data_IF_693998623841
#
_entry.id   IF_693998623841
#
_cell.length_a   1.000
_cell.length_b   1.000
_cell.length_c   1.000
_cell.angle_alpha   90.00
_cell.angle_beta   90.00
_cell.angle_gamma   90.00
#
_symmetry.space_group_name_H-M   'P 1'
#
loop_
_entity.id
_entity.type
_entity.pdbx_description
1 polymer ?
#
# COMPACT_ATOMS: atom_id res chain seq x y z
N UNK A 1 -13.39 8.69 10.75
CA UNK A 1 -12.14 9.33 11.32
C UNK A 1 -11.34 9.30 10.01
N UNK A 2 -10.72 10.15 9.30
CA UNK A 2 -9.64 10.44 8.33
C UNK A 2 -8.36 9.44 8.56
N UNK A 3 -8.05 7.85 7.73
CA UNK A 3 -7.30 6.86 7.80
C UNK A 3 -6.02 6.95 6.95
N UNK A 4 -4.90 6.88 6.95
CA UNK A 4 -3.78 7.19 6.35
C UNK A 4 -3.40 5.56 5.40
N UNK A 5 -3.34 5.05 4.60
CA UNK A 5 -3.04 4.17 3.96
C UNK A 5 -1.78 4.16 3.17
N UNK A 6 -0.55 3.28 3.59
CA UNK A 6 0.71 2.92 3.24
C UNK A 6 0.53 1.98 2.19
N UNK A 7 1.03 2.62 0.71
CA UNK A 7 1.22 1.35 -0.26
C UNK A 7 2.77 1.51 -0.67
N UNK A 8 3.22 0.21 -1.09
CA UNK A 8 4.66 -0.20 -1.18
C UNK A 8 4.44 -1.29 -2.36
N UNK A 9 3.35 -0.97 -2.91
CA UNK A 9 2.88 -2.56 -4.02
C UNK A 9 1.82 -1.55 -4.89
N UNK A 10 1.04 -2.78 -5.54
CA UNK A 10 0.59 -2.27 -6.45
C UNK A 10 -0.44 -0.90 -6.88
N UNK A 11 -0.79 -0.64 -5.57
CA UNK A 11 -1.56 0.54 -5.07
C UNK A 11 -0.57 1.71 -5.12
N UNK A 12 0.23 1.11 -5.56
CA UNK A 12 1.11 2.91 -6.12
C UNK A 12 1.25 3.69 -7.37
N UNK A 13 0.03 1.91 -8.28
CA UNK A 13 -0.59 2.74 -9.30
C UNK A 13 -1.67 3.77 -8.76
N UNK A 14 -1.31 5.08 -9.53
CA UNK A 14 -2.50 6.06 -9.27
C UNK A 14 -3.86 5.47 -9.67
N UNK A 15 -3.82 4.98 -11.00
CA UNK A 15 -4.50 5.01 -12.10
C UNK A 15 -6.06 3.98 -11.25
N UNK A 16 -5.09 2.83 -10.84
CA UNK A 16 -5.79 1.90 -10.08
C UNK A 16 -6.22 1.89 -8.85
N UNK A 17 -5.91 2.75 -8.43
CA UNK A 17 -5.91 3.03 -6.80
C UNK A 17 -7.02 4.30 -7.12
N UNK A 18 -7.30 4.92 -7.50
CA UNK A 18 -8.39 5.83 -7.94
C UNK A 18 -9.43 4.81 -8.59
N UNK A 19 -9.38 3.94 -9.13
CA UNK A 19 -10.21 3.30 -9.87
C UNK A 19 -11.02 2.38 -8.46
N UNK A 20 -9.95 1.70 -7.50
CA UNK A 20 -10.12 1.19 -6.63
C UNK A 20 -11.05 1.81 -5.02
N UNK A 21 -10.46 3.41 -5.19
CA UNK A 21 -10.72 4.50 -4.01
C UNK A 21 -11.11 5.61 -4.36
N UNK A 22 -12.28 6.19 -4.96
CA UNK A 22 -12.39 6.85 -5.69
C UNK A 22 -12.38 8.42 -4.79
N UNK A 23 -12.44 8.11 -3.31
CA UNK A 23 -11.82 8.82 -2.26
C UNK A 23 -10.58 9.33 -1.84
N UNK A 24 -10.28 8.24 -2.40
CA UNK A 24 -8.34 8.52 -2.18
C UNK A 24 -7.87 9.62 -2.60
N UNK A 25 -7.15 10.45 -1.96
CA UNK A 25 -6.27 11.32 -1.85
C UNK A 25 -4.53 10.96 -1.65
N UNK A 26 -3.87 11.87 -2.21
CA UNK A 26 -2.38 11.46 -2.46
C UNK A 26 -1.84 12.47 -1.30
N UNK A 27 -1.34 12.05 -0.02
CA UNK A 27 -0.50 13.34 0.85
C UNK A 27 0.35 13.62 0.68
N UNK A 28 1.60 12.18 0.53
CA UNK A 28 2.83 12.33 0.37
C UNK A 28 3.42 10.81 0.11
N UNK A 29 4.84 10.86 0.52
CA UNK A 29 5.78 9.62 1.06
C UNK A 29 5.75 9.00 2.00
N UNK A 30 6.61 8.33 2.67
CA UNK A 30 6.93 7.93 3.60
C UNK A 30 8.10 6.71 3.37
N UNK A 31 8.62 6.45 4.51
CA UNK A 31 9.68 5.51 5.00
C UNK A 31 9.07 4.64 5.85
N UNK A 32 9.24 3.03 6.15
CA UNK A 32 8.79 1.91 6.49
C UNK A 32 10.07 1.42 7.22
N UNK A 33 11.04 1.87 8.51
CA UNK A 33 12.42 1.69 8.91
C UNK A 33 12.55 0.07 9.30
N UNK A 34 13.41 -0.42 8.87
CA UNK A 34 13.62 -1.97 9.67
C UNK A 34 13.16 -3.10 9.02
N UNK A 35 12.29 -3.02 7.70
CA UNK A 35 11.44 -3.54 7.00
C UNK A 35 12.39 -3.79 5.14
N UNK A 36 12.15 -5.27 4.80
CA UNK A 36 12.44 -5.41 3.28
C UNK A 36 11.15 -5.46 2.20
N UNK A 37 11.39 -5.23 1.19
CA UNK A 37 10.29 -5.90 0.38
C UNK A 37 10.71 -6.74 -0.49
N UNK A 38 9.73 -8.10 -0.23
CA UNK A 38 9.94 -9.40 -1.07
C UNK A 38 8.42 -9.71 -2.13
N UNK A 39 9.13 -10.30 -2.79
CA UNK A 39 8.50 -10.64 -3.92
C UNK A 39 7.89 -12.44 -3.61
N UNK A 40 6.37 -12.86 -3.32
CA UNK A 40 6.42 -14.22 -3.31
C UNK A 40 5.24 -14.62 -4.15
N UNK A 41 5.41 -16.07 -4.85
CA UNK A 41 4.56 -16.62 -5.84
C UNK A 41 3.71 -17.12 -4.71
N UNK A 42 2.41 -17.11 -5.19
CA UNK A 42 1.16 -17.50 -4.90
C UNK A 42 0.95 -18.92 -5.96
N UNK A 43 -0.35 -19.36 -5.58
CA UNK A 43 -0.60 -20.53 -6.38
C UNK A 43 -1.17 -20.31 -7.82
N UNK A 44 -1.77 -18.70 -7.50
CA UNK A 44 -2.43 -17.85 -8.70
C UNK A 44 -1.94 -16.73 -9.49
N UNK A 45 -0.24 -16.54 -8.74
CA UNK A 45 0.66 -15.44 -9.68
C UNK A 45 1.19 -15.28 -8.64
N UNK A 46 2.06 -13.86 -8.48
CA UNK A 46 3.34 -12.93 -7.72
C UNK A 46 2.72 -12.00 -6.85
N UNK A 47 2.80 -11.67 -5.79
CA UNK A 47 2.62 -10.67 -4.76
C UNK A 47 3.49 -10.01 -3.85
N UNK A 48 3.77 -9.08 -3.43
CA UNK A 48 4.30 -7.78 -2.97
C UNK A 48 4.02 -8.04 -0.96
N UNK A 49 4.81 -8.54 -0.44
CA UNK A 49 4.80 -8.23 1.04
C UNK A 49 6.22 -7.97 1.76
N UNK A 50 5.92 -7.14 3.29
CA UNK A 50 7.09 -6.52 3.64
C UNK A 50 7.32 -7.77 4.87
N UNK A 51 8.69 -7.69 5.08
CA UNK A 51 9.15 -8.91 6.56
C UNK A 51 9.78 -7.81 7.46
N UNK A 52 10.29 -7.90 8.66
CA UNK A 52 11.06 -7.12 9.40
C UNK A 52 12.98 -7.48 8.66
N UNK A 53 13.70 -6.61 8.65
CA UNK A 53 14.84 -6.54 8.51
C UNK A 53 15.88 -5.49 9.16
N UNK A 54 16.47 -5.83 9.62
CA UNK A 54 17.45 -4.48 10.45
C UNK A 54 18.12 -3.76 9.47
N UNK A 55 18.32 -2.87 9.06
CA UNK A 55 18.89 -1.70 8.37
C UNK A 55 18.45 -1.38 7.02
N UNK A 56 17.45 -1.86 7.07
CA UNK A 56 15.96 -1.92 5.51
C UNK A 56 15.01 -0.90 5.96
N UNK A 57 14.87 -0.11 4.78
CA UNK A 57 13.58 0.48 4.58
C UNK A 57 12.80 0.62 3.13
N UNK A 58 11.50 0.32 3.52
CA UNK A 58 10.94 0.26 2.43
C UNK A 58 9.91 1.42 2.18
N UNK A 59 10.30 2.41 0.84
CA UNK A 59 9.18 3.44 0.61
C UNK A 59 8.14 3.21 0.12
N UNK A 60 7.27 4.07 0.59
CA UNK A 60 6.01 3.85 0.73
C UNK A 60 5.08 5.32 0.37
N UNK A 61 3.94 5.29 -0.69
CA UNK A 61 2.91 6.10 -0.80
C UNK A 61 2.12 6.11 0.39
N UNK A 62 1.87 7.40 0.45
CA UNK A 62 0.18 8.09 1.63
C UNK A 62 -0.58 8.24 1.15
N UNK A 63 -1.81 7.77 1.50
CA UNK A 63 -2.74 7.79 0.40
C UNK A 63 -4.29 8.24 2.05
N UNK A 64 -4.53 9.27 1.89
CA UNK A 64 -5.80 9.29 3.18
C UNK A 64 -7.21 8.85 2.24
N UNK A 65 -7.62 7.98 3.18
CA UNK A 65 -8.39 7.26 2.75
C UNK A 65 -10.12 7.52 3.28
N UNK A 66 -11.03 7.03 2.85
CA UNK A 66 -12.16 7.24 3.60
C UNK A 66 -12.21 5.33 4.14
N UNK A 67 -13.83 5.71 5.12
CA UNK A 67 -14.06 4.17 5.59
C UNK A 67 -14.81 3.61 4.59
N UNK A 68 -15.10 3.53 3.56
CA UNK A 68 -15.34 3.30 2.12
C UNK A 68 -14.61 2.47 1.63
N UNK A 69 -13.29 3.67 1.32
CA UNK A 69 -12.07 3.15 0.26
C UNK A 69 -11.77 2.24 0.85
N UNK A 70 -11.21 2.16 2.33
CA UNK A 70 -10.61 1.34 3.31
C UNK A 70 -11.59 -0.17 3.16
N UNK A 71 -12.70 -0.47 3.28
CA UNK A 71 -13.72 -1.69 3.01
C UNK A 71 -13.11 -2.39 1.78
N UNK A 72 -12.94 -1.17 0.81
CA UNK A 72 -12.89 -1.64 -1.03
C UNK A 72 -11.19 -2.05 -0.73
N UNK A 73 -9.97 -1.97 -0.08
CA UNK A 73 -8.98 -2.44 0.15
C UNK A 73 -8.31 -3.08 0.51
N UNK A 74 -9.68 -3.69 1.92
CA UNK A 74 -9.55 -5.00 2.84
C UNK A 74 -10.33 -5.80 1.89
N UNK A 75 -10.66 -6.21 0.90
CA UNK A 75 -11.32 -7.29 0.14
C UNK A 75 -10.45 -7.73 -1.01
N UNK A 76 -9.68 -6.62 -1.79
CA UNK A 76 -8.64 -6.56 -2.53
C UNK A 76 -7.83 -6.81 -1.94
#
# INVERSE_FOLDING_TARGET
MKKFYLAYGSNLNVKQMQFRCPDARIVGTAEIPNYQLLFKGSKTGSYLTIEPKQDCIVPAAVWSVSERDELALDRY
#
